data_IF_341433072153
#
_entry.id   IF_341433072153
#
_cell.length_a   1.000
_cell.length_b   1.000
_cell.length_c   1.000
_cell.angle_alpha   90.00
_cell.angle_beta   90.00
_cell.angle_gamma   90.00
#
_symmetry.space_group_name_H-M   'P 1'
#
loop_
_entity.id
_entity.type
_entity.pdbx_description
1 polymer ?
#
# COMPACT_ATOMS: atom_id res chain seq x y z
N UNK A 1 63.84 -6.75 -10.27
CA UNK A 1 63.46 -5.23 -9.69
C UNK A 1 63.07 -5.00 -9.14
N UNK A 2 63.05 -4.46 -7.85
CA UNK A 2 61.90 -4.34 -6.55
C UNK A 2 61.80 -2.62 -6.53
N UNK A 3 61.21 -2.80 -6.36
CA UNK A 3 60.35 -0.60 -5.97
C UNK A 3 60.09 -0.73 -4.72
N UNK A 4 60.93 -0.07 -3.81
CA UNK A 4 60.33 -0.16 -2.52
C UNK A 4 59.21 1.18 -2.16
N UNK A 5 58.24 1.49 -1.66
CA UNK A 5 57.10 2.33 -1.11
C UNK A 5 57.25 2.90 -0.09
N UNK A 6 57.58 3.75 0.26
CA UNK A 6 57.95 4.58 1.40
C UNK A 6 56.45 5.02 2.31
N UNK A 7 56.62 4.42 3.30
CA UNK A 7 55.54 4.63 4.23
C UNK A 7 55.86 6.34 4.69
N UNK A 8 54.76 7.75 4.29
CA UNK A 8 54.98 8.95 4.86
C UNK A 8 54.11 8.83 5.95
N UNK A 9 54.45 8.69 7.08
CA UNK A 9 53.35 9.18 8.81
C UNK A 9 53.58 10.67 8.41
N UNK A 10 51.81 11.01 8.51
CA UNK A 10 51.26 12.30 8.61
C UNK A 10 50.28 12.11 10.28
N UNK A 11 51.54 13.33 10.96
CA UNK A 11 51.19 13.69 12.25
C UNK A 11 49.62 13.78 12.65
N UNK A 12 48.91 13.64 13.43
CA UNK A 12 47.93 14.51 13.33
C UNK A 12 47.98 14.89 14.82
N UNK A 13 47.07 16.64 15.00
CA UNK A 13 47.78 18.12 15.41
C UNK A 13 45.91 17.90 16.42
N UNK A 14 46.24 17.51 17.23
CA UNK A 14 45.33 17.55 18.29
C UNK A 14 44.46 19.08 18.79
N UNK A 15 43.44 19.66 18.06
CA UNK A 15 42.91 21.02 18.80
C UNK A 15 41.95 21.25 19.65
N UNK A 16 42.33 21.37 20.52
CA UNK A 16 41.58 21.82 21.65
C UNK A 16 40.80 22.52 21.72
N UNK A 17 39.22 22.66 21.53
CA UNK A 17 38.28 23.51 21.37
C UNK A 17 38.25 24.28 22.96
N UNK A 18 38.07 25.04 23.22
CA UNK A 18 37.53 25.65 24.57
C UNK A 18 36.40 25.58 24.52
N UNK A 19 35.59 25.34 25.09
CA UNK A 19 33.88 25.55 25.20
C UNK A 19 33.68 26.76 26.47
N UNK A 20 33.23 27.65 26.04
CA UNK A 20 32.43 29.17 26.68
C UNK A 20 30.97 28.47 27.04
N UNK A 21 30.74 28.71 28.66
CA UNK A 21 29.35 28.79 29.03
C UNK A 21 28.54 29.45 28.56
N UNK A 22 27.47 28.76 27.94
CA UNK A 22 25.97 29.24 27.50
C UNK A 22 25.30 30.22 29.24
N UNK A 23 25.51 31.14 28.27
CA UNK A 23 24.93 32.09 29.39
C UNK A 23 23.06 32.07 29.54
N UNK A 24 22.74 31.38 30.89
CA UNK A 24 21.11 31.37 30.74
C UNK A 24 20.67 32.54 31.04
N UNK A 25 19.94 32.83 29.76
CA UNK A 25 18.76 33.95 29.72
C UNK A 25 17.81 33.96 30.24
N UNK A 26 17.17 34.44 31.55
CA UNK A 26 15.96 34.19 32.63
C UNK A 26 15.45 34.86 31.43
N UNK A 27 14.18 33.60 31.42
CA UNK A 27 12.75 34.26 31.17
C UNK A 27 12.00 35.21 32.46
N UNK A 28 11.71 36.59 31.75
CA UNK A 28 10.96 37.41 32.77
C UNK A 28 9.41 36.36 32.94
N UNK A 29 9.00 35.81 33.92
CA UNK A 29 7.99 35.73 34.17
C UNK A 29 6.64 37.09 34.39
N UNK A 30 6.06 37.16 33.56
CA UNK A 30 5.08 38.17 33.41
C UNK A 30 3.62 37.41 33.96
N UNK A 31 3.58 38.42 35.38
CA UNK A 31 2.24 37.82 36.50
C UNK A 31 0.74 39.01 35.54
N UNK A 32 0.16 37.41 35.22
CA UNK A 32 -1.24 37.59 34.61
C UNK A 32 -1.57 36.70 33.76
N UNK A 33 -1.07 35.97 32.62
CA UNK A 33 -1.69 34.74 32.43
C UNK A 33 -2.71 33.64 32.73
N UNK A 34 -3.72 33.49 33.00
CA UNK A 34 -4.38 32.05 33.38
C UNK A 34 -3.66 30.87 32.35
N UNK A 35 -3.41 29.78 33.25
CA UNK A 35 -3.30 28.92 32.28
C UNK A 35 -3.86 28.47 31.42
N UNK A 36 -3.70 28.67 30.02
CA UNK A 36 -4.59 27.91 29.10
C UNK A 36 -4.18 26.51 28.86
N UNK A 37 -5.00 25.75 29.85
CA UNK A 37 -5.11 24.38 29.94
C UNK A 37 -4.12 23.83 28.53
N UNK A 38 -3.21 22.85 29.14
CA UNK A 38 -2.87 22.08 28.06
C UNK A 38 -3.60 21.22 26.83
N UNK A 39 -3.67 22.03 25.72
CA UNK A 39 -4.51 21.13 24.56
C UNK A 39 -3.46 20.22 24.08
N UNK A 40 -4.23 19.17 24.83
CA UNK A 40 -3.74 17.45 24.86
C UNK A 40 -3.76 17.47 22.98
N UNK A 41 -2.84 17.60 22.50
CA UNK A 41 -3.01 16.78 21.01
C UNK A 41 -2.58 15.73 21.36
N UNK A 42 -4.28 14.92 21.71
CA UNK A 42 -4.64 13.90 21.13
C UNK A 42 -4.62 14.07 19.29
N UNK A 43 -3.57 13.55 18.61
CA UNK A 43 -3.83 12.92 17.32
C UNK A 43 -4.81 12.20 17.30
N UNK A 44 -6.01 13.35 16.57
CA UNK A 44 -7.25 12.35 15.72
C UNK A 44 -5.90 11.60 14.57
N UNK A 45 -6.04 10.14 15.24
CA UNK A 45 -5.56 9.16 14.08
C UNK A 45 -7.54 9.49 13.29
N UNK A 46 -7.32 9.59 12.33
CA UNK A 46 -7.78 10.03 11.42
C UNK A 46 -8.46 8.24 11.39
N UNK A 47 -9.49 8.01 11.20
CA UNK A 47 -9.47 6.28 11.27
C UNK A 47 -9.29 6.19 9.06
N UNK A 48 -8.19 5.45 9.19
CA UNK A 48 -7.45 5.08 7.41
C UNK A 48 -8.92 5.38 6.54
N UNK A 49 -9.06 6.49 6.40
CA UNK A 49 -10.40 6.46 5.11
C UNK A 49 -10.13 4.88 3.63
N UNK A 50 -11.50 4.20 3.96
CA UNK A 50 -10.94 3.15 2.99
C UNK A 50 -11.37 3.70 1.88
N UNK A 51 -10.79 2.96 0.92
CA UNK A 51 -11.02 3.20 -0.43
C UNK A 51 -12.92 3.53 -1.07
N UNK A 52 -13.25 4.62 -1.87
CA UNK A 52 -14.06 5.12 -2.06
C UNK A 52 -15.01 6.46 -0.71
N UNK A 53 -14.43 6.24 0.19
CA UNK A 53 -15.10 6.71 1.26
C UNK A 53 -15.87 6.34 2.17
N UNK A 54 -15.92 5.13 1.58
CA UNK A 54 -17.10 3.47 1.86
C UNK A 54 -17.04 3.54 3.46
N UNK A 55 -17.62 3.20 4.56
CA UNK A 55 -17.08 2.48 5.54
C UNK A 55 -17.04 1.03 5.46
N UNK A 56 -16.32 0.00 6.55
CA UNK A 56 -16.76 -1.29 6.09
C UNK A 56 -17.07 -2.20 7.00
N UNK A 57 -17.42 -3.28 7.06
CA UNK A 57 -18.16 -4.26 7.95
C UNK A 57 -17.63 -5.47 7.57
N UNK A 58 -17.07 -6.54 8.48
CA UNK A 58 -16.19 -7.55 8.24
C UNK A 58 -17.38 -8.79 7.10
N UNK A 59 -16.74 -9.13 6.43
CA UNK A 59 -17.02 -10.22 4.97
C UNK A 59 -17.11 -11.40 5.80
N UNK A 60 -17.99 -12.49 5.31
CA UNK A 60 -17.64 -13.98 5.59
C UNK A 60 -17.98 -14.47 4.45
N UNK A 61 -17.98 -15.66 4.07
CA UNK A 61 -18.10 -17.28 3.41
C UNK A 61 -16.78 -16.99 2.26
N UNK A 62 -16.85 -17.19 0.86
CA UNK A 62 -16.12 -17.49 0.28
C UNK A 62 -15.15 -16.35 0.02
N UNK A 63 -15.54 -15.44 -0.73
CA UNK A 63 -14.21 -14.38 -0.40
C UNK A 63 -13.02 -13.89 0.84
N UNK A 64 -13.73 -14.10 2.29
CA UNK A 64 -12.95 -13.80 3.29
C UNK A 64 -12.32 -15.53 3.05
N UNK A 65 -12.53 -16.93 3.19
CA UNK A 65 -12.03 -17.88 2.98
C UNK A 65 -11.05 -17.93 1.76
N UNK A 66 -10.87 -17.20 0.69
CA UNK A 66 -10.08 -17.37 -0.35
C UNK A 66 -8.95 -16.51 0.06
N UNK A 67 -9.49 -15.35 0.72
CA UNK A 67 -7.81 -14.28 0.92
C UNK A 67 -7.29 -14.98 1.78
N UNK A 68 -7.96 -15.15 2.89
CA UNK A 68 -6.93 -16.20 4.20
C UNK A 68 -6.50 -16.92 3.49
N UNK A 69 -6.42 -18.15 2.44
CA UNK A 69 -5.52 -18.95 1.83
C UNK A 69 -4.54 -18.27 1.44
N UNK A 70 -4.83 -17.48 0.39
CA UNK A 70 -4.02 -16.52 -0.35
C UNK A 70 -3.12 -16.02 0.71
N UNK A 71 -3.72 -15.21 1.36
CA UNK A 71 -2.56 -14.63 2.47
C UNK A 71 -2.04 -15.43 3.57
N UNK A 72 -2.13 -16.45 3.57
CA UNK A 72 -1.19 -17.18 4.66
C UNK A 72 0.17 -18.44 3.30
N UNK A 73 -0.08 -17.66 2.33
CA UNK A 73 0.83 -18.51 1.08
C UNK A 73 1.68 -17.50 0.86
N UNK A 74 1.14 -16.01 1.02
CA UNK A 74 2.12 -14.89 0.76
C UNK A 74 2.80 -14.68 2.00
N UNK A 75 2.45 -14.86 3.62
CA UNK A 75 3.58 -14.84 4.38
C UNK A 75 4.64 -15.71 4.16
N UNK A 76 4.25 -17.50 3.54
CA UNK A 76 5.39 -18.04 3.68
C UNK A 76 5.99 -17.37 2.15
N UNK A 77 5.81 -17.18 1.01
CA UNK A 77 6.28 -16.54 0.37
C UNK A 77 7.84 -14.90 0.46
N UNK A 78 6.84 -14.04 1.40
CA UNK A 78 7.42 -13.55 2.42
C UNK A 78 8.73 -13.97 2.87
N UNK A 79 8.91 -14.94 3.70
CA UNK A 79 9.95 -15.73 4.29
C UNK A 79 10.94 -16.06 3.29
N UNK A 80 10.41 -16.75 2.56
CA UNK A 80 11.55 -16.97 1.03
C UNK A 80 12.69 -15.38 0.55
N UNK A 81 11.80 -14.30 0.37
CA UNK A 81 11.84 -13.39 -0.25
C UNK A 81 13.13 -12.72 0.86
N UNK A 82 12.84 -12.76 1.94
CA UNK A 82 14.22 -12.28 2.94
C UNK A 82 14.96 -13.00 3.19
N UNK A 83 15.12 -14.44 2.90
CA UNK A 83 16.01 -15.37 2.51
C UNK A 83 16.96 -15.13 0.96
N UNK A 84 15.69 -14.68 -0.22
CA UNK A 84 16.56 -14.56 -1.24
C UNK A 84 17.75 -13.06 -0.97
N UNK A 85 17.24 -12.63 -0.63
CA UNK A 85 18.32 -11.32 0.14
C UNK A 85 19.99 -11.64 1.05
N UNK A 86 19.63 -13.10 1.30
CA UNK A 86 20.83 -13.06 1.94
C UNK A 86 21.44 -14.21 1.17
N UNK A 87 20.88 -14.98 0.57
CA UNK A 87 21.70 -16.59 0.04
C UNK A 87 21.56 -16.41 -1.70
N UNK A 88 22.47 -17.24 -1.86
CA UNK A 88 22.74 -17.35 -3.61
C UNK A 88 21.59 -18.37 -4.38
N UNK A 89 21.11 -19.00 -3.49
CA UNK A 89 19.72 -19.78 -4.29
C UNK A 89 18.24 -19.22 -4.04
N UNK A 90 18.16 -18.73 -4.99
CA UNK A 90 16.30 -18.31 -5.24
C UNK A 90 15.50 -18.99 -5.61
N UNK A 91 14.08 -19.17 -5.67
CA UNK A 91 13.32 -19.41 -6.98
C UNK A 91 12.88 -18.39 -7.64
N UNK A 92 12.99 -19.00 -9.25
CA UNK A 92 13.03 -17.85 -9.80
C UNK A 92 11.89 -16.84 -10.22
N UNK A 93 10.89 -17.41 -9.62
CA UNK A 93 9.07 -16.94 -9.38
C UNK A 93 9.78 -15.21 -8.41
N UNK A 94 10.68 -16.17 -7.39
CA UNK A 94 10.97 -14.97 -6.58
C UNK A 94 11.96 -13.85 -7.13
N UNK A 95 13.00 -14.55 -7.93
CA UNK A 95 13.80 -13.14 -8.37
C UNK A 95 13.31 -12.58 -9.16
N UNK A 96 12.27 -12.61 -10.28
CA UNK A 96 11.32 -12.04 -11.15
C UNK A 96 10.37 -11.22 -10.29
N UNK A 97 9.61 -11.43 -8.91
CA UNK A 97 9.32 -10.69 -7.95
C UNK A 97 9.99 -9.42 -7.99
N UNK A 98 11.69 -10.01 -7.00
CA UNK A 98 12.22 -8.66 -6.75
C UNK A 98 13.05 -7.63 -8.12
N UNK A 99 13.16 -8.49 -9.15
CA UNK A 99 13.20 -7.70 -10.49
C UNK A 99 11.78 -6.78 -10.93
N UNK A 100 10.63 -6.80 -10.54
CA UNK A 100 9.69 -6.32 -10.64
C UNK A 100 9.80 -4.90 -9.48
N UNK A 101 9.97 -5.21 -8.54
CA UNK A 101 10.48 -4.72 -7.22
C UNK A 101 11.19 -3.35 -7.57
N UNK A 102 12.17 -4.13 -8.60
CA UNK A 102 13.82 -2.92 -8.90
C UNK A 102 13.17 -1.94 -9.70
N UNK A 103 12.53 -2.18 -10.71
CA UNK A 103 12.00 -1.16 -11.83
C UNK A 103 11.45 -0.12 -11.06
N UNK A 104 10.73 -0.25 -9.69
CA UNK A 104 10.66 1.23 -8.84
C UNK A 104 11.40 1.39 -7.94
N UNK A 105 12.43 0.93 -7.90
CA UNK A 105 13.53 1.22 -6.84
C UNK A 105 14.13 2.55 -6.87
N UNK A 106 14.54 3.40 -7.76
CA UNK A 106 15.33 4.29 -8.07
C UNK A 106 14.01 5.50 -8.00
N UNK A 107 12.79 5.53 -7.60
CA UNK A 107 11.75 6.52 -7.73
C UNK A 107 10.77 6.28 -6.31
N UNK A 108 10.46 7.45 -6.41
CA UNK A 108 9.31 7.16 -5.20
C UNK A 108 7.87 8.12 -5.50
N UNK A 109 6.77 7.77 -4.92
CA UNK A 109 5.73 8.08 -5.17
C UNK A 109 4.90 7.90 -5.61
N UNK A 110 3.87 8.09 -6.78
CA UNK A 110 3.65 7.73 -8.42
C UNK A 110 4.08 7.60 -9.49
N UNK A 111 5.31 7.65 -9.34
CA UNK A 111 6.47 7.07 -10.23
C UNK A 111 6.82 5.83 -9.97
N UNK A 112 6.67 5.73 -8.46
CA UNK A 112 7.58 4.18 -8.19
C UNK A 112 6.42 2.92 -8.23
N UNK A 113 4.85 3.78 -7.62
CA UNK A 113 3.96 2.87 -8.74
C UNK A 113 3.40 2.55 -9.71
N UNK A 114 3.32 3.00 -10.34
CA UNK A 114 3.11 3.43 -11.68
C UNK A 114 4.49 2.28 -12.41
N UNK A 115 5.80 2.43 -12.01
CA UNK A 115 6.63 1.54 -12.80
C UNK A 115 5.86 -0.08 -12.60
N UNK A 116 5.94 -0.16 -11.20
CA UNK A 116 5.56 -1.52 -10.23
C UNK A 116 4.35 -2.21 -11.31
N UNK A 117 3.38 -1.16 -11.25
CA UNK A 117 2.19 -1.57 -11.86
C UNK A 117 2.51 -2.09 -13.26
N UNK A 118 3.47 -1.43 -13.79
CA UNK A 118 3.69 -1.35 -15.31
C UNK A 118 4.43 -2.57 -15.33
N UNK A 119 5.42 -3.26 -14.93
CA UNK A 119 5.94 -4.37 -14.43
C UNK A 119 5.52 -5.98 -14.34
N UNK A 120 4.78 -5.64 -13.61
CA UNK A 120 3.54 -6.51 -13.35
C UNK A 120 2.57 -7.07 -14.53
N UNK A 121 2.15 -5.64 -14.96
CA UNK A 121 0.80 -5.90 -16.21
C UNK A 121 1.68 -6.50 -17.53
N UNK A 122 3.03 -6.46 -17.87
CA UNK A 122 3.61 -6.70 -18.56
C UNK A 122 3.94 -8.46 -18.49
N UNK A 123 4.11 -8.81 -17.04
CA UNK A 123 4.83 -9.77 -16.61
C UNK A 123 3.90 -10.70 -16.74
N UNK A 124 2.39 -10.62 -16.72
CA UNK A 124 1.55 -11.75 -16.74
C UNK A 124 0.57 -11.50 -18.14
N UNK A 125 0.55 -12.22 -18.57
CA UNK A 125 -0.81 -13.01 -19.73
C UNK A 125 -2.11 -13.38 -19.07
N UNK A 126 -3.09 -12.33 -19.25
CA UNK A 126 -4.39 -12.35 -18.73
C UNK A 126 -5.03 -13.80 -19.74
N UNK A 127 -5.16 -14.73 -18.51
CA UNK A 127 -6.01 -16.02 -18.64
C UNK A 127 -6.73 -16.13 -17.54
N UNK A 128 -7.51 -16.55 -18.06
CA UNK A 128 -9.59 -16.75 -16.97
C UNK A 128 -8.33 -18.56 -16.25
N UNK A 129 -8.96 -18.22 -14.81
CA UNK A 129 -9.26 -19.99 -14.19
C UNK A 129 -9.34 -20.86 -14.35
N UNK A 130 -10.65 -20.79 -15.35
CA UNK A 130 -11.11 -21.98 -16.36
C UNK A 130 -10.72 -22.27 -17.03
N UNK A 131 -9.63 -21.33 -18.11
CA UNK A 131 -8.56 -21.91 -18.69
C UNK A 131 -7.68 -22.01 -18.47
N UNK A 132 -6.64 -21.58 -17.56
CA UNK A 132 -5.60 -22.56 -16.50
C UNK A 132 -5.96 -23.15 -15.48
N UNK A 133 -7.22 -23.57 -15.04
CA UNK A 133 -6.79 -24.35 -14.27
C UNK A 133 -8.29 -24.97 -14.03
N UNK A 134 -9.17 -24.80 -15.15
CA UNK A 134 -10.25 -26.23 -15.60
C UNK A 134 -11.40 -25.61 -14.14
N UNK A 135 -11.13 -24.40 -13.43
CA UNK A 135 -12.00 -24.12 -11.74
C UNK A 135 -12.31 -22.60 -12.38
N UNK A 136 -13.75 -22.62 -11.76
CA UNK A 136 -14.61 -21.28 -12.09
C UNK A 136 -13.51 -19.92 -11.65
N UNK A 137 -12.75 -19.84 -10.22
CA UNK A 137 -11.82 -19.28 -9.30
C UNK A 137 -11.30 -19.79 -8.63
N UNK A 138 -9.84 -19.37 -9.03
CA UNK A 138 -8.61 -19.70 -8.25
C UNK A 138 -7.62 -18.31 -8.10
N UNK A 139 -7.39 -18.03 -6.60
CA UNK A 139 -6.52 -16.96 -6.33
C UNK A 139 -5.20 -17.58 -5.96
N UNK A 140 -4.20 -16.80 -7.39
CA UNK A 140 -3.17 -17.34 -6.88
C UNK A 140 -2.35 -16.59 -6.17
N UNK A 141 -1.19 -17.40 -5.07
CA UNK A 141 -0.16 -16.61 -4.80
C UNK A 141 0.88 -16.31 -5.35
N UNK A 142 1.87 -14.68 -5.24
CA UNK A 142 2.92 -14.11 -6.32
C UNK A 142 3.69 -14.99 -7.40
N UNK A 143 4.00 -16.69 -6.66
CA UNK A 143 5.14 -16.99 -7.21
C UNK A 143 4.39 -18.16 -7.77
N UNK A 144 3.10 -18.58 -7.99
CA UNK A 144 2.30 -19.17 -8.80
C UNK A 144 2.45 -18.75 -9.98
N UNK A 145 1.58 -17.58 -9.40
CA UNK A 145 1.47 -16.18 -11.01
C UNK A 145 2.37 -16.18 -11.92
N UNK A 146 3.73 -15.78 -11.15
CA UNK A 146 4.62 -15.39 -11.67
C UNK A 146 5.88 -16.85 -12.28
N UNK A 147 5.68 -18.18 -11.87
CA UNK A 147 6.00 -19.36 -12.43
C UNK A 147 5.06 -19.43 -13.67
N UNK A 148 3.80 -19.56 -13.46
CA UNK A 148 3.06 -19.38 -15.22
C UNK A 148 3.08 -18.39 -15.97
N UNK A 149 3.42 -17.35 -15.54
CA UNK A 149 2.82 -16.13 -16.44
C UNK A 149 1.53 -15.47 -16.84
N UNK A 150 0.56 -16.48 -15.86
CA UNK A 150 -0.89 -16.38 -16.25
C UNK A 150 -1.40 -16.38 -15.24
N UNK A 151 -2.91 -15.20 -15.33
CA UNK A 151 -3.16 -15.34 -14.16
C UNK A 151 -4.70 -14.34 -14.78
N UNK A 152 -5.43 -14.28 -13.93
CA UNK A 152 -6.58 -13.13 -13.57
C UNK A 152 -6.95 -11.78 -12.97
N UNK A 153 -7.98 -11.62 -13.14
CA UNK A 153 -7.73 -10.00 -12.47
C UNK A 153 -7.28 -9.89 -10.97
N UNK A 154 -7.39 -10.59 -10.13
CA UNK A 154 -7.68 -11.09 -8.90
C UNK A 154 -6.02 -11.07 -8.56
N UNK A 155 -5.03 -12.26 -9.74
CA UNK A 155 -3.72 -12.61 -9.20
C UNK A 155 -2.72 -11.39 -9.75
N UNK A 156 -3.21 -10.71 -10.57
CA UNK A 156 -2.61 -9.37 -10.89
C UNK A 156 -2.59 -8.69 -9.64
N UNK A 157 -3.78 -8.42 -9.04
CA UNK A 157 -4.16 -7.16 -7.85
C UNK A 157 -3.11 -8.18 -6.49
N UNK A 158 -2.75 -9.46 -5.99
CA UNK A 158 -2.42 -9.92 -5.55
C UNK A 158 -0.48 -9.76 -5.48
N UNK A 159 0.22 -9.85 -6.76
CA UNK A 159 1.38 -9.59 -7.49
C UNK A 159 1.59 -8.28 -7.06
N UNK A 160 0.47 -7.61 -7.23
CA UNK A 160 1.28 -5.82 -7.15
C UNK A 160 0.88 -5.62 -5.53
N UNK A 161 -0.01 -5.80 -5.12
CA UNK A 161 0.23 -6.14 -3.65
C UNK A 161 1.62 -6.24 -3.10
N UNK A 162 1.81 -7.91 -3.29
CA UNK A 162 3.21 -7.94 -2.58
C UNK A 162 4.65 -7.36 -3.26
N UNK A 163 4.33 -6.83 -4.33
CA UNK A 163 5.50 -6.11 -5.04
C UNK A 163 5.61 -4.77 -4.31
N UNK A 164 4.28 -4.07 -4.39
CA UNK A 164 4.44 -2.88 -3.49
C UNK A 164 4.73 -2.52 -1.93
N UNK A 165 4.64 -3.81 -1.54
CA UNK A 165 5.04 -4.02 0.08
C UNK A 165 6.26 -4.31 0.08
N UNK A 166 7.38 -5.17 -0.86
CA UNK A 166 8.61 -5.40 -0.81
C UNK A 166 9.36 -3.56 -1.43
N UNK A 167 8.74 -2.85 -2.24
CA UNK A 167 8.55 -1.80 -2.49
C UNK A 167 8.96 -0.66 -1.30
N UNK A 168 8.48 -1.29 -0.04
CA UNK A 168 8.57 -0.48 1.09
C UNK A 168 7.52 0.50 1.52
N UNK A 169 6.38 -0.10 0.59
CA UNK A 169 4.89 0.47 1.16
C UNK A 169 4.13 -0.20 2.18
N UNK A 170 3.42 0.63 3.09
CA UNK A 170 2.87 0.25 4.54
C UNK A 170 1.91 -0.52 3.77
N UNK A 171 1.11 -1.68 4.54
CA UNK A 171 0.31 -2.67 4.44
C UNK A 171 -1.08 -1.57 4.70
N UNK A 172 -1.03 -0.60 5.27
CA UNK A 172 -2.51 0.22 5.43
C UNK A 172 -2.21 1.08 4.75
N UNK A 173 -1.46 1.06 3.42
CA UNK A 173 -1.37 1.80 2.29
C UNK A 173 -2.05 1.04 0.92
N UNK A 174 -2.07 0.08 1.38
CA UNK A 174 -2.36 -1.16 0.32
C UNK A 174 -4.06 -1.71 0.84
N UNK A 175 -4.83 -1.85 -0.54
CA UNK A 175 -6.26 -2.69 -0.23
C UNK A 175 -6.42 -3.21 -1.53
N UNK A 176 -6.46 -5.11 -1.59
CA UNK A 176 -7.54 -5.22 -2.85
C UNK A 176 -8.61 -4.83 -2.75
N UNK A 177 -9.49 -4.11 -3.84
CA UNK A 177 -10.67 -4.37 -3.63
C UNK A 177 -11.71 -5.55 -5.11
N UNK A 178 -12.27 -5.52 -4.96
CA UNK A 178 -13.46 -6.34 -5.18
C UNK A 178 -14.61 -5.41 -6.10
N UNK A 179 -14.40 -5.03 -7.26
CA UNK A 179 -15.99 -3.85 -7.98
C UNK A 179 -16.80 -4.81 -8.86
N UNK A 180 -17.92 -4.67 -8.79
CA UNK A 180 -18.51 -4.44 -9.82
C UNK A 180 -19.13 -4.11 -10.83
N UNK A 181 -18.58 -4.35 -11.92
CA UNK A 181 -18.62 -4.30 -13.15
C UNK A 181 -19.94 -3.73 -13.51
N UNK A 182 -20.44 -2.15 -14.12
CA UNK A 182 -21.70 -2.21 -14.59
C UNK A 182 -21.92 -3.00 -15.99
N UNK A 183 -20.83 -2.88 -16.64
CA UNK A 183 -21.22 -3.20 -18.13
C UNK A 183 -19.66 -3.92 -18.71
N UNK A 184 -19.55 -5.68 -18.41
CA UNK A 184 -20.28 -6.85 -18.18
C UNK A 184 -20.88 -6.32 -16.63
N UNK A 185 -21.62 -7.26 -16.75
CA UNK A 185 -21.71 -6.99 -14.89
C UNK A 185 -21.27 -8.51 -14.55
N UNK A 186 -19.70 -8.47 -14.03
CA UNK A 186 -18.70 -9.25 -13.75
C UNK A 186 -18.29 -8.50 -12.92
N UNK A 187 -17.30 -9.59 -11.68
CA UNK A 187 -16.56 -9.40 -10.70
C UNK A 187 -15.24 -8.62 -11.29
N UNK A 188 -14.63 -7.33 -10.60
CA UNK A 188 -13.40 -7.61 -10.90
C UNK A 188 -12.65 -7.45 -9.82
N UNK A 189 -11.00 -7.97 -9.43
CA UNK A 189 -9.99 -7.16 -8.32
C UNK A 189 -9.68 -6.22 -8.62
N UNK A 190 -8.82 -5.03 -8.34
CA UNK A 190 -7.96 -4.36 -8.75
C UNK A 190 -6.84 -3.84 -6.97
N UNK A 191 -6.00 -3.61 -7.40
CA UNK A 191 -5.09 -3.26 -6.25
C UNK A 191 -5.75 -1.31 -6.19
N UNK A 192 -5.97 -1.03 -4.61
CA UNK A 192 -6.22 0.28 -4.17
C UNK A 192 -4.38 0.57 -3.51
N UNK A 193 -4.14 1.59 -4.06
CA UNK A 193 -2.65 2.03 -2.92
C UNK A 193 -3.13 3.63 -2.84
N UNK A 194 -3.06 3.57 -1.35
CA UNK A 194 -3.17 4.95 -0.83
C UNK A 194 -1.52 6.09 -0.96
N UNK A 195 -1.98 6.93 -1.51
CA UNK A 195 -0.64 8.32 -1.78
C UNK A 195 -0.78 9.52 -1.33
N UNK A 196 -0.39 10.50 -0.46
CA UNK A 196 -0.41 11.38 -0.35
C UNK A 196 -2.00 11.65 0.06
N UNK A 197 -2.27 10.76 1.02
CA UNK A 197 -3.97 10.79 1.21
C UNK A 197 -5.25 10.55 -0.21
N UNK A 198 -4.50 10.07 -0.73
CA UNK A 198 -5.39 9.90 -2.01
C UNK A 198 -5.47 8.41 -2.20
N UNK A 199 -6.62 7.28 -2.67
CA UNK A 199 -6.19 5.91 -3.03
C UNK A 199 -6.29 6.34 -4.69
N UNK A 200 -5.40 5.08 -5.29
CA UNK A 200 -5.00 5.24 -6.64
C UNK A 200 -5.29 3.57 -6.73
N UNK A 201 -6.15 3.57 -7.85
CA UNK A 201 -6.39 2.32 -8.49
C UNK A 201 -5.85 1.77 -9.57
N UNK A 202 -5.15 0.29 -9.34
CA UNK A 202 -4.36 0.24 -10.72
C UNK A 202 -5.06 -1.29 -10.71
N UNK A 203 -5.43 -1.42 -12.08
CA UNK A 203 -6.25 -2.50 -12.80
C UNK A 203 -5.25 -3.18 -13.85
N UNK A 204 -4.92 -4.51 -14.32
CA UNK A 204 -4.86 -5.26 -14.92
C UNK A 204 -4.85 -5.14 -16.55
N UNK A 205 -5.73 -3.85 -16.93
CA UNK A 205 -6.65 -3.88 -17.90
C UNK A 205 -6.09 -2.42 -18.70
N UNK A 206 -4.96 -1.67 -17.92
CA UNK A 206 -4.64 -0.22 -18.00
C UNK A 206 -3.09 0.04 -17.48
N UNK A 207 -2.44 0.90 -17.89
CA UNK A 207 -1.33 1.12 -16.88
C UNK A 207 -1.80 2.48 -16.55
N UNK A 208 -3.07 2.86 -16.60
CA UNK A 208 -3.04 4.54 -15.63
C UNK A 208 -3.52 4.18 -14.42
N UNK A 209 -3.06 5.19 -13.47
CA UNK A 209 -3.30 5.13 -12.38
C UNK A 209 -4.53 6.13 -11.85
N UNK A 210 -5.74 5.33 -11.58
CA UNK A 210 -7.07 6.27 -11.72
C UNK A 210 -7.47 6.52 -9.94
N UNK A 211 -7.69 7.73 -9.84
CA UNK A 211 -8.13 8.23 -8.74
C UNK A 211 -9.20 7.09 -8.07
N UNK A 212 -9.55 6.86 -6.92
CA UNK A 212 -11.08 5.94 -6.46
C UNK A 212 -12.21 6.77 -6.87
N UNK A 213 -11.91 8.19 -6.63
CA UNK A 213 -13.05 8.90 -6.71
C UNK A 213 -13.56 9.35 -8.46
N UNK A 214 -12.63 9.18 -8.97
CA UNK A 214 -12.83 9.00 -10.68
C UNK A 214 -13.38 8.15 -11.58
N UNK A 215 -13.11 6.78 -10.78
CA UNK A 215 -13.37 5.73 -11.34
C UNK A 215 -15.00 5.45 -11.44
N UNK A 216 -15.48 4.83 -12.74
CA UNK A 216 -17.07 5.40 -13.00
C UNK A 216 -17.15 4.04 -13.77
N UNK A 217 -18.42 3.79 -14.05
CA UNK A 217 -19.07 1.98 -14.32
C UNK A 217 -18.77 1.18 -13.54
N UNK A 218 -18.69 1.00 -12.20
CA UNK A 218 -18.35 -0.32 -11.25
C UNK A 218 -18.68 0.64 -9.64
N UNK A 219 -19.48 -0.50 -9.04
CA UNK A 219 -19.45 -0.25 -7.76
C UNK A 219 -18.39 -1.22 -7.07
N UNK A 220 -17.99 -0.76 -5.72
CA UNK A 220 -17.22 -1.38 -5.47
C UNK A 220 -17.93 -2.58 -3.90
N UNK A 221 -17.44 -3.49 -3.44
CA UNK A 221 -18.11 -4.41 -3.09
C UNK A 221 -16.95 -5.08 -1.44
N UNK A 222 -15.95 -5.51 -1.84
CA UNK A 222 -15.22 -5.80 -0.76
C UNK A 222 -13.90 -5.09 -0.50
N UNK A 223 -13.14 -5.32 0.38
CA UNK A 223 -12.15 -4.59 0.40
C UNK A 223 -11.35 -6.00 1.44
N UNK A 224 -10.06 -6.05 0.60
CA UNK A 224 -9.10 -7.01 1.25
C UNK A 224 -7.74 -6.42 1.87
N UNK A 225 -7.47 -6.63 3.12
CA UNK A 225 -6.44 -6.25 3.77
C UNK A 225 -5.62 -7.35 4.67
N UNK A 226 -4.92 -6.64 5.32
CA UNK A 226 -4.14 -7.53 6.66
C UNK A 226 -5.10 -7.70 7.45
N UNK A 227 -6.24 -7.35 8.24
CA UNK A 227 -7.17 -7.30 9.26
C UNK A 227 -8.10 -8.65 8.37
N UNK A 228 -7.91 -8.86 6.40
CA UNK A 228 -8.93 -9.88 6.37
C UNK A 228 -9.59 -9.24 5.31
N UNK A 229 -10.98 -9.88 5.21
CA UNK A 229 -12.28 -9.28 3.72
C UNK A 229 -13.28 -8.72 4.68
N UNK A 230 -13.15 -7.78 3.96
CA UNK A 230 -14.65 -6.59 4.81
C UNK A 230 -15.48 -6.08 3.27
N UNK A 231 -16.61 -6.16 4.00
CA UNK A 231 -18.06 -5.45 3.22
C UNK A 231 -17.66 -3.63 2.84
N UNK A 232 -17.92 -3.58 1.91
CA UNK A 232 -17.80 -2.07 1.61
C UNK A 232 -19.44 -1.54 1.75
N UNK A 233 -19.79 -0.76 2.51
CA UNK A 233 -21.34 -0.46 2.98
C UNK A 233 -21.09 1.17 2.60
N UNK A 234 -22.53 2.03 1.86
CA UNK A 234 -22.07 3.62 1.87
C UNK A 234 -22.19 4.34 3.24
N UNK A 235 -21.40 4.88 3.50
CA UNK A 235 -21.71 5.98 5.07
C UNK A 235 -22.63 6.86 5.02
N UNK A 236 -23.20 6.68 6.36
CA UNK A 236 -24.51 7.35 6.49
C UNK A 236 -24.00 8.82 6.68
N UNK A 237 -22.72 9.37 6.81
CA UNK A 237 -22.15 10.45 7.64
C UNK A 237 -22.74 11.93 6.43
N UNK A 238 -22.99 11.58 5.15
CA UNK A 238 -23.95 13.01 4.97
C UNK A 238 -24.85 13.60 4.98
N UNK A 239 -25.37 12.93 5.87
CA UNK A 239 -26.77 13.04 6.79
C UNK A 239 -26.96 14.75 7.75
N UNK A 240 -25.90 14.24 8.47
CA UNK A 240 -25.30 14.62 9.56
C UNK A 240 -25.01 16.12 9.76
N UNK A 241 -24.27 16.83 8.37
CA UNK A 241 -23.47 17.58 8.78
C UNK A 241 -23.99 18.80 7.61
N UNK A 242 -25.37 18.85 7.22
CA UNK A 242 -26.01 20.20 6.72
C UNK A 242 -26.64 21.07 7.30
N UNK A 243 -26.13 22.14 8.03
CA UNK A 243 -26.70 22.72 9.17
C UNK A 243 -27.85 23.59 8.50
N UNK A 244 -27.94 23.59 6.75
CA UNK A 244 -29.21 24.20 6.26
C UNK A 244 -30.36 23.67 6.42
N UNK A 245 -30.55 21.96 6.60
CA UNK A 245 -31.41 21.27 7.11
C UNK A 245 -32.29 21.20 7.86
N UNK A 246 -31.80 21.87 8.87
CA UNK A 246 -32.12 21.83 10.45
C UNK A 246 -33.33 23.63 10.49
N UNK A 247 -33.49 24.36 9.76
CA UNK A 247 -33.79 25.54 9.99
C UNK A 247 -35.17 25.51 9.30
N UNK A 248 -35.31 24.76 8.24
CA UNK A 248 -36.69 24.35 7.52
C UNK A 248 -37.81 23.51 8.16
N UNK A 249 -37.48 22.93 10.06
CA UNK A 249 -38.34 21.98 10.43
C UNK A 249 -39.17 22.66 11.32
N UNK A 250 -38.37 24.03 12.06
CA UNK A 250 -38.79 25.24 13.24
C UNK A 250 -39.78 25.53 12.15
N UNK A 251 -39.87 26.26 11.10
CA UNK A 251 -41.09 27.25 11.17
C UNK A 251 -42.52 26.77 10.43
N UNK A 252 -42.47 25.61 10.82
CA UNK A 252 -44.34 24.62 10.29
C UNK A 252 -45.31 24.40 11.85
#
# INVERSE_FOLDING_TARGET
MSKQFTLGALAFGAVFGLAAPAAAAGIAVIPGYASLGEVSTTAYHQPSRSPFGMETEPATGDVSSKWHAVEAEIEQEEAVLVNCRSEQACPAAALELLDIVAEGADRAGRARIGLINRAVNLAIIPTSDEAQWGVADHWSPPFETLQTHRGDCEDYAIVKYVALLEAGLSRDDLKIVILRNFAPNQDHAVLAVRLDGEWLILGNNTLALVRDKDMIGAKPIFVLDQDGAHRLIASNRVAASDPLLHRTLQEN
#
